data_IF_495858493332
#
_entry.id   IF_495858493332
#
_cell.length_a   1.000
_cell.length_b   1.000
_cell.length_c   1.000
_cell.angle_alpha   90.00
_cell.angle_beta   90.00
_cell.angle_gamma   90.00
#
_symmetry.space_group_name_H-M   'P 1'
#
loop_
_entity.id
_entity.type
_entity.pdbx_description
1 polymer ?
#
# COMPACT_ATOMS: atom_id res chain seq x y z
N UNK A 1 66.51 -45.32 -33.61
CA UNK A 1 65.06 -45.02 -33.86
C UNK A 1 64.29 -45.43 -32.59
N UNK A 2 63.90 -46.44 -32.40
CA UNK A 2 63.03 -47.06 -30.86
C UNK A 2 62.99 -46.29 -29.79
N UNK A 3 64.89 -45.71 -29.27
CA UNK A 3 64.80 -44.63 -28.32
C UNK A 3 63.65 -43.87 -28.24
N UNK A 4 64.00 -43.07 -29.38
CA UNK A 4 63.20 -41.51 -29.08
C UNK A 4 61.98 -41.58 -29.50
N UNK A 5 61.88 -42.45 -29.84
CA UNK A 5 59.73 -42.89 -29.85
C UNK A 5 59.30 -42.88 -28.61
N UNK A 6 59.60 -43.87 -27.82
CA UNK A 6 60.10 -44.31 -26.62
C UNK A 6 59.83 -43.00 -25.69
N UNK A 7 61.01 -41.93 -25.98
CA UNK A 7 61.04 -40.85 -25.20
C UNK A 7 59.81 -39.66 -25.47
N UNK A 8 59.51 -39.69 -26.53
CA UNK A 8 58.45 -38.62 -27.07
C UNK A 8 57.10 -39.56 -27.07
N UNK A 9 56.83 -40.77 -26.50
CA UNK A 9 55.60 -41.50 -25.71
C UNK A 9 55.95 -41.02 -24.54
N UNK A 10 56.78 -41.26 -23.84
CA UNK A 10 56.50 -41.00 -21.80
C UNK A 10 56.60 -39.41 -21.84
N UNK A 11 56.94 -38.67 -22.45
CA UNK A 11 56.64 -36.88 -22.67
C UNK A 11 54.87 -36.74 -22.70
N UNK A 12 54.97 -37.38 -23.80
CA UNK A 12 53.03 -37.21 -24.17
C UNK A 12 52.36 -37.40 -23.08
N UNK A 13 52.40 -38.99 -22.53
CA UNK A 13 51.69 -39.45 -21.85
C UNK A 13 52.41 -38.88 -20.48
N UNK A 14 53.03 -38.11 -20.04
CA UNK A 14 53.46 -37.54 -18.33
C UNK A 14 52.37 -36.48 -18.64
N UNK A 15 53.02 -35.14 -19.97
CA UNK A 15 51.80 -34.16 -20.48
C UNK A 15 50.24 -34.19 -19.85
N UNK A 16 49.84 -35.15 -20.44
CA UNK A 16 48.54 -35.26 -20.33
C UNK A 16 48.17 -35.92 -19.31
N UNK A 17 48.77 -36.44 -18.63
CA UNK A 17 49.19 -36.69 -17.31
C UNK A 17 48.68 -35.76 -16.49
N UNK A 18 49.47 -34.66 -16.40
CA UNK A 18 49.25 -33.39 -15.35
C UNK A 18 48.22 -32.95 -15.78
N UNK A 19 47.74 -32.80 -17.27
CA UNK A 19 46.66 -31.93 -17.28
C UNK A 19 45.37 -33.09 -16.89
N UNK A 20 45.24 -33.91 -16.50
CA UNK A 20 44.10 -34.64 -16.36
C UNK A 20 44.36 -34.74 -14.45
N UNK A 21 45.64 -34.90 -14.02
CA UNK A 21 45.41 -34.40 -12.53
C UNK A 21 45.43 -32.93 -12.32
N UNK A 22 45.03 -31.88 -13.19
CA UNK A 22 44.90 -30.61 -12.60
C UNK A 22 43.09 -30.53 -13.35
N UNK A 23 42.56 -31.26 -14.17
CA UNK A 23 41.25 -31.43 -14.44
C UNK A 23 40.26 -31.64 -12.64
N UNK A 24 40.99 -33.20 -12.42
CA UNK A 24 40.43 -33.66 -11.04
C UNK A 24 40.92 -32.47 -9.64
N UNK A 25 41.69 -32.40 -9.50
CA UNK A 25 41.90 -31.21 -8.76
C UNK A 25 41.18 -30.14 -8.62
N UNK A 26 40.65 -29.64 -10.20
CA UNK A 26 39.65 -28.07 -10.10
C UNK A 26 38.20 -28.56 -9.94
N UNK A 27 37.76 -29.98 -10.65
CA UNK A 27 36.63 -30.48 -10.41
C UNK A 27 36.37 -31.00 -8.39
N UNK A 28 37.44 -31.28 -7.88
CA UNK A 28 37.33 -31.42 -6.70
C UNK A 28 37.37 -30.28 -6.08
N UNK A 29 37.87 -28.88 -6.15
CA UNK A 29 38.16 -27.87 -5.74
C UNK A 29 36.62 -26.88 -5.77
N UNK A 30 35.96 -27.47 -6.89
CA UNK A 30 34.54 -26.56 -7.49
C UNK A 30 33.34 -27.87 -6.31
N UNK A 31 33.73 -28.86 -5.93
CA UNK A 31 33.30 -29.76 -5.39
C UNK A 31 33.10 -29.54 -3.65
N UNK A 32 34.03 -28.61 -3.28
CA UNK A 32 34.43 -28.22 -2.39
C UNK A 32 33.62 -26.91 -2.26
N UNK A 33 34.14 -26.27 -2.93
CA UNK A 33 33.44 -24.66 -3.01
C UNK A 33 31.72 -24.99 -3.06
N UNK A 34 31.00 -25.54 -4.02
CA UNK A 34 29.22 -26.50 -3.83
C UNK A 34 29.55 -26.83 -2.00
N UNK A 35 30.61 -27.66 -1.96
CA UNK A 35 29.97 -28.23 -0.58
C UNK A 35 30.07 -26.90 0.65
N UNK A 36 31.38 -26.17 0.31
CA UNK A 36 31.08 -25.15 1.53
C UNK A 36 30.39 -24.14 1.22
N UNK A 37 29.72 -23.71 0.10
CA UNK A 37 28.37 -22.84 -0.44
C UNK A 37 27.00 -23.30 0.13
N UNK A 38 26.89 -24.78 0.46
CA UNK A 38 25.67 -24.94 0.98
C UNK A 38 25.40 -24.76 2.06
N UNK A 39 26.53 -24.66 2.97
CA UNK A 39 26.72 -23.83 4.56
C UNK A 39 26.62 -22.52 4.36
N UNK A 40 26.28 -21.81 3.23
CA UNK A 40 26.47 -20.10 3.74
C UNK A 40 25.50 -19.81 2.65
N UNK A 41 24.39 -19.79 2.92
CA UNK A 41 22.90 -19.22 2.62
C UNK A 41 21.76 -20.21 2.44
N UNK A 42 20.79 -20.36 2.67
CA UNK A 42 19.70 -18.85 2.93
C UNK A 42 18.88 -19.22 4.09
N UNK A 43 19.18 -18.57 5.15
CA UNK A 43 18.36 -17.95 5.99
C UNK A 43 17.46 -16.88 5.69
N UNK A 44 17.65 -16.53 3.85
CA UNK A 44 16.55 -15.86 3.06
C UNK A 44 15.77 -16.77 2.65
N UNK A 45 15.35 -17.89 2.47
CA UNK A 45 14.70 -19.05 1.95
C UNK A 45 13.76 -19.21 2.54
N UNK A 46 13.94 -19.36 4.41
CA UNK A 46 13.23 -19.42 5.54
C UNK A 46 11.81 -17.61 5.59
N UNK A 47 12.29 -16.58 5.38
CA UNK A 47 11.54 -16.00 4.98
C UNK A 47 11.29 -15.18 4.27
N UNK A 48 11.05 -16.28 2.86
CA UNK A 48 10.62 -16.08 1.83
C UNK A 48 9.17 -16.53 1.90
N UNK A 49 8.67 -17.78 2.23
CA UNK A 49 7.32 -18.09 2.38
C UNK A 49 6.37 -17.47 3.60
N UNK A 50 7.60 -16.38 4.62
CA UNK A 50 6.66 -15.44 5.42
C UNK A 50 5.78 -14.30 4.74
N UNK A 51 7.32 -13.72 3.98
CA UNK A 51 7.03 -12.34 2.92
C UNK A 51 6.54 -12.73 1.78
N UNK A 52 6.03 -13.89 1.13
CA UNK A 52 5.49 -14.16 -0.05
C UNK A 52 4.14 -14.66 0.76
N UNK A 53 3.95 -15.03 1.82
CA UNK A 53 2.64 -15.78 2.56
C UNK A 53 1.51 -14.32 2.73
N UNK A 54 2.48 -13.22 3.41
CA UNK A 54 2.21 -11.73 3.81
C UNK A 54 1.89 -11.10 2.64
N UNK A 55 2.44 -10.97 1.33
CA UNK A 55 2.91 -10.24 -0.27
C UNK A 55 1.17 -11.38 -0.07
N UNK A 56 1.40 -12.34 -0.51
CA UNK A 56 0.12 -12.71 -1.31
C UNK A 56 -1.41 -12.74 -0.28
N UNK A 57 -1.17 -12.46 1.41
CA UNK A 57 -2.54 -11.69 2.12
C UNK A 57 -2.88 -10.23 1.90
N UNK A 58 -1.68 -9.20 1.62
CA UNK A 58 -2.30 -8.07 1.30
C UNK A 58 -2.28 -7.82 0.07
N UNK A 59 -2.02 -8.80 -1.02
CA UNK A 59 -3.20 -8.64 -1.94
C UNK A 59 -3.91 -9.21 -2.27
N UNK A 60 -4.36 -10.45 -1.00
CA UNK A 60 -5.47 -10.61 -0.38
C UNK A 60 -6.52 -9.98 -0.42
N UNK A 61 -7.25 -9.13 -0.99
CA UNK A 61 -8.50 -8.11 -0.31
C UNK A 61 -8.66 -7.25 0.74
N UNK A 62 -7.50 -6.75 1.09
CA UNK A 62 -7.76 -5.09 2.17
C UNK A 62 -8.37 -4.15 1.52
N UNK A 63 -9.75 -4.21 1.83
CA UNK A 63 -10.77 -3.33 1.61
C UNK A 63 -9.70 -1.93 1.68
N UNK A 64 -10.26 -0.67 0.83
CA UNK A 64 -9.83 0.73 1.41
C UNK A 64 -10.21 0.76 2.68
N UNK A 65 -11.85 0.66 2.71
CA UNK A 65 -12.18 1.06 3.82
C UNK A 65 -13.28 0.26 4.15
N UNK A 66 -14.11 0.43 5.34
CA UNK A 66 -15.39 -0.50 5.62
C UNK A 66 -16.34 0.68 6.06
N UNK A 67 -17.32 1.06 5.41
CA UNK A 67 -18.59 1.85 5.57
C UNK A 67 -19.39 1.48 6.25
N UNK A 68 -19.92 2.11 7.91
CA UNK A 68 -21.20 1.64 8.81
C UNK A 68 -21.96 2.32 7.96
N UNK A 69 -22.72 1.79 6.75
CA UNK A 69 -23.73 2.47 5.83
C UNK A 69 -25.16 2.58 6.55
N UNK A 70 -25.10 2.45 8.28
CA UNK A 70 -26.23 3.05 8.65
C UNK A 70 -27.13 4.03 8.58
N UNK A 71 -26.11 5.60 7.55
CA UNK A 71 -27.42 6.47 6.93
C UNK A 71 -26.44 6.88 6.08
N UNK A 72 -27.07 6.79 4.75
CA UNK A 72 -26.82 7.65 3.72
C UNK A 72 -27.18 8.78 3.71
N UNK A 73 -25.96 10.01 3.73
CA UNK A 73 -26.28 11.41 4.36
C UNK A 73 -25.67 12.38 3.18
N UNK A 74 -25.42 13.43 3.25
CA UNK A 74 -24.73 14.86 2.72
C UNK A 74 -24.51 15.47 3.67
N UNK A 75 -23.59 16.82 3.56
CA UNK A 75 -24.19 18.03 4.07
C UNK A 75 -24.83 19.09 3.73
N UNK A 76 -24.96 19.95 4.30
CA UNK A 76 -26.20 20.79 3.68
C UNK A 76 -25.87 21.82 2.61
N UNK A 77 -24.35 21.70 2.45
CA UNK A 77 -23.98 22.58 1.49
C UNK A 77 -22.43 22.03 0.98
N UNK A 78 -22.15 22.29 0.03
CA UNK A 78 -20.45 21.28 -0.37
C UNK A 78 -19.58 22.18 0.07
N UNK A 79 -19.72 22.63 1.70
CA UNK A 79 -18.46 22.97 2.65
C UNK A 79 -18.67 22.53 3.69
N UNK A 80 -17.87 21.89 4.27
CA UNK A 80 -17.65 21.20 5.60
C UNK A 80 -16.00 21.58 6.62
N UNK A 81 -16.02 21.67 7.63
CA UNK A 81 -15.27 22.13 8.28
C UNK A 81 -14.08 20.93 9.09
N UNK A 82 -12.97 20.83 9.26
CA UNK A 82 -11.73 19.99 9.36
C UNK A 82 -10.99 19.41 10.27
N UNK A 83 -10.94 19.30 11.20
CA UNK A 83 -9.77 18.90 12.29
C UNK A 83 -8.93 17.95 11.96
N UNK A 84 -7.61 18.34 12.00
CA UNK A 84 -6.89 16.83 12.15
C UNK A 84 -6.87 17.07 13.77
N UNK A 85 -6.98 15.22 13.87
CA UNK A 85 -6.78 15.31 15.46
C UNK A 85 -5.51 14.15 15.40
N UNK A 86 -4.98 13.31 14.14
CA UNK A 86 -3.68 12.59 14.52
C UNK A 86 -2.85 13.72 14.91
N UNK A 87 -1.65 13.39 15.50
CA UNK A 87 -0.19 13.62 15.30
C UNK A 87 0.84 13.06 14.74
N UNK A 88 0.45 11.56 14.35
CA UNK A 88 1.32 11.31 13.34
C UNK A 88 1.71 12.12 12.07
N UNK A 89 3.07 12.01 11.73
CA UNK A 89 3.42 13.00 10.43
C UNK A 89 2.95 12.77 8.95
N UNK A 90 2.80 11.18 8.79
CA UNK A 90 2.56 10.89 8.19
C UNK A 90 1.36 11.25 7.50
N UNK A 91 0.49 10.66 8.55
CA UNK A 91 -1.05 10.83 8.48
C UNK A 91 -1.77 12.49 8.10
N UNK A 92 -1.00 13.63 8.79
CA UNK A 92 -0.87 14.74 9.00
C UNK A 92 -0.46 15.17 7.43
N UNK A 93 0.09 14.90 6.97
CA UNK A 93 0.47 15.04 5.38
C UNK A 93 -0.12 14.49 4.81
N UNK A 94 -1.27 13.13 4.58
CA UNK A 94 -1.54 12.61 4.11
C UNK A 94 -3.13 13.82 3.90
N UNK A 95 -3.97 13.80 4.58
CA UNK A 95 -5.02 14.61 5.06
C UNK A 95 -4.85 15.96 4.82
N UNK A 96 -4.03 16.72 4.72
CA UNK A 96 -3.65 18.09 4.47
C UNK A 96 -3.55 17.71 2.47
N UNK A 97 -2.89 16.64 2.09
CA UNK A 97 -2.85 16.65 0.65
C UNK A 97 -3.86 16.18 0.18
N UNK A 98 -4.78 15.34 0.69
CA UNK A 98 -5.97 14.91 0.26
C UNK A 98 -7.05 15.88 0.49
N UNK A 99 -6.86 16.90 1.58
CA UNK A 99 -7.78 17.91 1.63
C UNK A 99 -7.70 19.50 0.82
N UNK A 100 -6.09 19.24 0.41
CA UNK A 100 -5.98 20.29 -0.72
C UNK A 100 -6.54 19.77 -1.87
N UNK A 101 -6.15 18.02 -2.54
CA UNK A 101 -6.63 18.31 -3.45
C UNK A 101 -8.31 17.97 -4.04
N UNK A 102 -9.01 17.91 -2.91
CA UNK A 102 -10.23 18.08 -3.29
C UNK A 102 -10.83 19.34 -3.36
N UNK A 103 -10.06 20.53 -2.72
CA UNK A 103 -10.32 21.74 -2.28
C UNK A 103 -9.77 22.35 -4.13
N UNK A 104 -9.32 21.58 -5.00
CA UNK A 104 -8.15 22.19 -5.79
C UNK A 104 -9.09 21.73 -7.12
N UNK A 105 -10.15 20.94 -6.81
CA UNK A 105 -11.11 20.47 -7.92
C UNK A 105 -12.55 21.76 -7.94
N UNK A 106 -12.56 21.87 -6.73
CA UNK A 106 -13.51 23.37 -6.74
C UNK A 106 -14.95 22.39 -6.55
N UNK A 107 -15.03 21.03 -6.15
CA UNK A 107 -16.46 20.67 -6.13
C UNK A 107 -16.74 20.85 -4.86
N UNK A 108 -15.79 20.44 -3.62
CA UNK A 108 -16.07 20.63 -2.20
C UNK A 108 -15.05 21.69 -1.85
N UNK A 109 -15.60 21.99 -0.63
CA UNK A 109 -14.52 23.06 0.19
C UNK A 109 -14.65 22.33 1.64
N UNK A 110 -13.00 22.14 1.96
CA UNK A 110 -13.07 21.43 2.97
C UNK A 110 -12.28 22.95 3.55
N UNK A 111 -12.61 23.62 5.00
CA UNK A 111 -12.22 24.27 6.22
C UNK A 111 -11.40 23.81 7.14
N UNK A 112 -10.25 23.99 7.27
CA UNK A 112 -9.26 23.56 8.35
C UNK A 112 -9.87 24.39 9.95
N UNK A 113 -9.76 24.11 10.51
CA UNK A 113 -10.12 24.58 12.11
C UNK A 113 -9.07 24.00 12.85
N UNK A 114 -8.77 24.87 14.01
CA UNK A 114 -8.21 24.29 14.91
C UNK A 114 -8.41 23.39 16.25
N UNK A 115 -9.99 24.33 16.07
CA UNK A 115 -10.70 24.11 17.41
C UNK A 115 -11.52 22.58 16.82
N UNK A 116 -11.21 21.53 17.61
CA UNK A 116 -12.13 20.19 17.04
C UNK A 116 -13.62 20.49 17.74
N UNK A 117 -14.17 21.23 17.92
CA UNK A 117 -15.45 21.73 18.76
C UNK A 117 -16.41 22.21 17.59
N UNK A 118 -15.87 22.86 16.87
CA UNK A 118 -16.07 23.61 15.33
C UNK A 118 -15.76 22.61 14.43
N UNK A 119 -15.56 21.59 14.16
CA UNK A 119 -14.89 20.92 13.12
C UNK A 119 -16.54 19.97 13.08
N UNK A 120 -16.74 19.90 11.54
CA UNK A 120 -17.65 18.66 11.53
C UNK A 120 -17.58 17.51 11.16
N UNK A 121 -15.79 17.74 10.39
CA UNK A 121 -15.05 16.37 10.71
C UNK A 121 -14.05 16.12 11.36
N UNK A 122 -14.28 15.11 12.42
CA UNK A 122 -12.74 14.75 12.27
C UNK A 122 -11.63 13.95 11.64
N UNK A 123 -10.43 14.29 11.52
CA UNK A 123 -9.77 13.52 10.53
C UNK A 123 -8.37 12.78 11.63
N UNK A 124 -8.55 11.71 11.89
CA UNK A 124 -8.07 10.75 13.10
C UNK A 124 -7.31 9.73 12.48
N UNK A 125 -6.85 8.62 13.65
CA UNK A 125 -6.13 7.58 13.00
C UNK A 125 -6.23 6.28 13.88
N UNK A 126 -6.50 5.14 13.44
CA UNK A 126 -6.84 3.72 14.62
C UNK A 126 -5.81 2.76 13.97
N UNK A 127 -5.57 1.87 15.06
CA UNK A 127 -4.45 0.91 14.53
C UNK A 127 -5.42 -0.48 15.32
N UNK A 128 -5.96 -1.30 13.96
CA UNK A 128 -6.42 -2.73 14.14
C UNK A 128 -6.56 -3.26 13.33
N UNK A 129 -5.77 -4.29 13.38
CA UNK A 129 -5.95 -5.05 12.56
C UNK A 129 -6.79 -6.65 12.41
N UNK A 130 -8.04 -6.25 12.77
CA UNK A 130 -9.46 -7.07 13.09
C UNK A 130 -10.13 -6.88 11.79
N UNK A 131 -10.11 -5.31 11.90
CA UNK A 131 -10.85 -4.95 10.65
C UNK A 131 -9.98 -5.43 8.89
N UNK A 132 -10.40 -4.84 7.67
CA UNK A 132 -9.91 -5.52 6.66
C UNK A 132 -9.74 -3.82 6.11
N UNK A 133 -9.64 -3.21 6.72
CA UNK A 133 -9.88 -1.60 6.23
C UNK A 133 -9.00 -0.87 6.55
N UNK A 134 -8.58 -0.23 5.42
CA UNK A 134 -7.56 0.56 5.59
C UNK A 134 -7.50 2.07 5.87
N UNK A 135 -8.77 2.75 5.67
CA UNK A 135 -9.23 3.98 6.19
C UNK A 135 -10.71 3.49 6.74
N UNK A 136 -11.25 4.34 7.15
CA UNK A 136 -12.80 4.45 7.68
C UNK A 136 -13.61 5.47 7.81
N UNK A 137 -14.63 5.89 7.66
CA UNK A 137 -15.65 6.79 7.43
C UNK A 137 -16.61 6.40 7.83
N UNK A 138 -16.97 7.36 9.11
CA UNK A 138 -18.10 6.86 10.17
C UNK A 138 -18.97 8.30 10.22
N UNK A 139 -20.01 8.36 9.67
CA UNK A 139 -21.03 9.36 9.63
C UNK A 139 -21.99 9.08 10.87
N UNK A 140 -22.54 10.56 11.42
CA UNK A 140 -23.83 10.55 11.63
C UNK A 140 -24.90 11.71 11.02
N UNK A 141 -26.01 11.22 10.90
CA UNK A 141 -26.82 12.06 10.30
C UNK A 141 -28.14 12.49 11.11
N UNK A 142 -28.83 13.61 10.42
CA UNK A 142 -30.20 13.49 11.10
C UNK A 142 -31.22 13.25 10.41
N UNK A 143 -31.50 12.26 11.40
CA UNK A 143 -32.97 11.42 10.68
C UNK A 143 -34.24 12.11 10.26
N UNK A 144 -34.18 13.28 10.42
CA UNK A 144 -35.21 14.35 9.74
C UNK A 144 -34.94 14.73 8.92
N UNK A 145 -33.88 15.42 8.25
CA UNK A 145 -32.86 16.05 6.98
C UNK A 145 -32.08 15.09 6.49
N UNK A 146 -31.64 14.05 6.70
CA UNK A 146 -30.88 13.44 5.93
C UNK A 146 -29.51 13.83 6.16
N UNK A 147 -28.91 15.05 6.60
CA UNK A 147 -27.83 15.64 6.60
C UNK A 147 -26.59 15.06 7.73
N UNK A 148 -25.61 15.26 7.20
CA UNK A 148 -24.65 15.05 8.40
C UNK A 148 -24.71 15.67 9.37
N UNK A 149 -24.27 15.12 10.60
CA UNK A 149 -23.90 15.79 11.87
C UNK A 149 -22.31 16.03 12.84
N UNK A 150 -22.35 14.99 12.00
CA UNK A 150 -20.22 14.93 12.44
C UNK A 150 -20.11 13.69 11.10
N UNK A 151 -19.00 13.58 10.70
CA UNK A 151 -18.23 12.06 10.31
C UNK A 151 -17.21 12.34 11.11
N UNK A 152 -16.41 11.19 11.23
CA UNK A 152 -14.54 10.72 12.15
C UNK A 152 -14.11 10.13 10.74
N UNK A 153 -13.28 10.47 10.41
CA UNK A 153 -12.46 9.56 9.30
C UNK A 153 -11.27 9.17 9.87
N UNK A 154 -10.65 8.27 9.83
CA UNK A 154 -9.85 7.17 10.32
C UNK A 154 -8.80 6.45 9.42
N UNK A 155 -7.57 6.90 9.60
CA UNK A 155 -6.57 6.40 8.25
C UNK A 155 -5.82 5.03 9.79
N UNK A 156 -5.72 3.64 9.04
CA UNK A 156 -5.36 3.04 9.76
C UNK A 156 -4.14 2.45 9.89
N UNK A 157 -3.32 2.82 10.87
CA UNK A 157 -1.61 2.72 11.41
C UNK A 157 -1.42 1.05 10.98
N UNK A 158 -2.26 0.00 11.00
CA UNK A 158 -2.33 -0.88 10.85
C UNK A 158 -1.62 -1.56 9.84
N UNK A 159 -2.17 -0.83 8.81
CA UNK A 159 -2.13 -0.74 6.83
C UNK A 159 -1.05 -0.47 6.89
N UNK A 160 -1.25 1.28 6.81
CA UNK A 160 -0.79 2.17 6.21
C UNK A 160 0.83 2.19 6.86
N UNK A 161 1.28 2.16 8.01
CA UNK A 161 2.53 2.64 7.98
C UNK A 161 3.02 1.24 8.31
N UNK A 162 2.43 0.10 7.75
CA UNK A 162 3.32 -0.95 7.91
C UNK A 162 4.13 -1.69 6.35
N UNK A 163 5.32 -1.73 6.51
CA UNK A 163 5.97 -1.99 5.16
C UNK A 163 5.79 -3.39 4.73
N UNK A 164 5.38 -4.11 5.27
CA UNK A 164 4.82 -5.17 4.80
C UNK A 164 3.65 -4.90 3.92
N UNK A 165 2.63 -3.84 3.63
CA UNK A 165 1.59 -3.94 3.15
C UNK A 165 2.08 -3.33 1.80
N UNK A 166 3.09 -2.36 1.80
CA UNK A 166 3.77 -1.48 0.79
C UNK A 166 3.11 -0.38 0.10
N UNK A 167 2.39 0.21 1.43
CA UNK A 167 1.81 1.04 1.26
C UNK A 167 2.81 2.42 1.15
N UNK A 168 3.20 3.33 -0.07
CA UNK A 168 4.19 4.40 -0.17
C UNK A 168 2.89 5.95 -0.29
N UNK A 169 4.02 7.32 -0.07
CA UNK A 169 2.92 7.93 0.14
C UNK A 169 1.95 8.49 -0.42
N UNK A 170 1.92 7.88 -2.18
CA UNK A 170 0.62 8.65 -2.36
C UNK A 170 -0.11 7.23 -2.51
N UNK A 171 -0.15 6.19 -2.11
CA UNK A 171 -1.20 5.32 -2.36
C UNK A 171 -1.90 5.76 -0.45
N UNK A 172 -1.17 5.99 0.43
CA UNK A 172 -1.76 6.79 2.03
C UNK A 172 -2.68 7.95 1.56
N UNK A 173 -2.36 8.62 0.45
CA UNK A 173 -3.29 10.24 -0.14
C UNK A 173 -4.07 9.62 -0.18
N UNK A 174 -3.66 8.72 -1.27
CA UNK A 174 -5.52 7.92 -1.77
C UNK A 174 -6.29 7.60 -0.80
N UNK A 175 -6.07 6.85 0.38
CA UNK A 175 -6.56 6.21 1.14
C UNK A 175 -7.47 7.56 2.20
N UNK A 176 -6.38 8.34 2.40
CA UNK A 176 -6.91 9.54 2.66
C UNK A 176 -8.33 10.43 2.14
N UNK A 177 -8.03 10.38 0.35
CA UNK A 177 -8.99 11.21 -0.41
C UNK A 177 -10.06 9.82 -1.10
N UNK A 178 -9.97 8.80 -0.16
CA UNK A 178 -11.08 7.78 -0.81
C UNK A 178 -12.04 8.03 0.87
N UNK A 179 -11.45 8.24 2.15
CA UNK A 179 -12.38 8.60 3.22
C UNK A 179 -13.06 9.83 3.12
N UNK A 180 -12.26 10.40 2.31
CA UNK A 180 -12.81 11.93 3.02
C UNK A 180 -13.95 12.39 1.17
N UNK A 181 -13.43 11.50 0.64
CA UNK A 181 -15.24 11.38 -0.73
C UNK A 181 -16.29 10.76 -0.06
N UNK A 182 -15.94 9.83 1.35
CA UNK A 182 -17.62 8.98 2.15
C UNK A 182 -17.63 10.37 3.15
N UNK A 183 -16.99 10.94 3.12
CA UNK A 183 -17.31 12.43 4.30
C UNK A 183 -17.80 13.50 3.49
N UNK A 184 -17.76 13.46 2.18
CA UNK A 184 -18.31 13.84 1.17
C UNK A 184 -20.21 13.72 1.29
N UNK A 185 -19.68 12.41 1.20
CA UNK A 185 -21.43 11.55 0.96
C UNK A 185 -21.13 11.12 -0.48
N UNK A 186 -20.23 10.56 -0.94
CA UNK A 186 -19.96 9.64 -2.27
C UNK A 186 -19.90 8.11 -1.59
N UNK A 187 -20.56 7.22 -2.61
CA UNK A 187 -20.36 5.68 -2.29
C UNK A 187 -19.50 5.24 -3.11
N UNK A 188 -19.27 4.47 -2.51
CA UNK A 188 -17.95 3.30 -3.47
C UNK A 188 -18.60 3.69 -4.96
N UNK A 189 -17.04 3.21 -6.11
CA UNK A 189 -17.62 3.43 -7.56
C UNK A 189 -16.39 2.03 -7.68
N UNK A 190 -17.21 1.00 -8.22
CA UNK A 190 -15.93 -0.33 -8.53
C UNK A 190 -15.92 -0.48 -10.02
N UNK A 191 -17.10 -0.07 -11.18
CA UNK A 191 -17.43 0.29 -12.56
C UNK A 191 -16.37 1.13 -13.05
N UNK A 192 -15.32 1.68 -12.54
CA UNK A 192 -14.18 2.49 -13.20
C UNK A 192 -13.17 3.15 -12.56
N UNK A 193 -12.45 3.27 -13.22
CA UNK A 193 -10.90 4.01 -12.39
C UNK A 193 -11.85 5.57 -11.44
N UNK A 194 -11.66 5.14 -10.33
CA UNK A 194 -12.03 6.24 -9.16
C UNK A 194 -11.42 6.19 -8.04
N UNK A 195 -11.59 7.26 -7.09
CA UNK A 195 -10.89 7.14 -5.84
C UNK A 195 -11.86 6.52 -4.71
N UNK A 196 -13.11 6.21 -5.00
CA UNK A 196 -14.20 5.53 -4.64
C UNK A 196 -14.20 4.19 -4.63
N UNK A 197 -12.73 3.29 -5.54
CA UNK A 197 -13.03 2.32 -5.53
C UNK A 197 -12.73 1.39 -4.26
N UNK A 198 -13.55 0.26 -3.58
CA UNK A 198 -13.46 -0.41 -2.35
C UNK A 198 -12.37 -0.83 -2.37
N UNK A 199 -11.70 -0.88 -2.92
CA UNK A 199 -10.11 -1.79 -2.95
C UNK A 199 -8.91 -0.83 -3.50
N UNK A 200 -7.93 -1.28 -3.13
CA UNK A 200 -6.50 -0.80 -2.73
C UNK A 200 -5.90 0.43 -3.06
N UNK A 201 -6.55 1.55 -3.19
CA UNK A 201 -6.19 2.77 -2.74
C UNK A 201 -5.09 3.23 -4.26
N UNK A 202 -5.65 3.05 -5.60
CA UNK A 202 -4.85 2.50 -6.11
C UNK A 202 -4.81 4.07 -7.29
N UNK A 203 -6.05 4.82 -7.08
CA UNK A 203 -6.52 5.73 -7.56
C UNK A 203 -6.68 7.38 -7.10
N UNK A 204 -6.13 8.14 -7.24
CA UNK A 204 -6.21 9.60 -6.36
C UNK A 204 -7.59 9.84 -7.48
N UNK A 205 -8.12 10.92 -7.09
CA UNK A 205 -9.39 11.98 -7.46
C UNK A 205 -9.70 11.62 -8.92
N UNK A 206 -10.32 11.34 -9.70
CA UNK A 206 -10.70 11.19 -10.68
C UNK A 206 -12.49 12.48 -11.43
N UNK A 207 -12.38 12.59 -12.40
CA UNK A 207 -13.29 13.61 -13.04
C UNK A 207 -14.49 12.87 -12.72
N UNK A 208 -14.96 11.78 -12.66
CA UNK A 208 -16.28 11.11 -12.50
C UNK A 208 -16.34 11.61 -10.99
N UNK A 209 -15.71 11.32 -10.31
CA UNK A 209 -15.77 11.63 -8.73
C UNK A 209 -16.07 13.31 -8.03
N UNK A 210 -15.63 14.19 -9.17
CA UNK A 210 -15.91 15.36 -9.23
C UNK A 210 -17.44 15.62 -9.30
N UNK A 211 -17.79 15.03 -10.92
CA UNK A 211 -18.81 15.32 -11.19
C UNK A 211 -20.35 14.45 -10.04
N UNK A 212 -19.99 13.51 -9.51
CA UNK A 212 -20.17 12.61 -8.66
C UNK A 212 -20.61 13.81 -6.97
N UNK A 213 -19.58 14.37 -6.70
CA UNK A 213 -20.05 15.69 -5.39
C UNK A 213 -20.90 16.61 -6.30
N UNK A 214 -20.17 17.49 -7.87
CA UNK A 214 -21.11 18.27 -8.67
C UNK A 214 -22.94 17.90 -8.12
N UNK A 215 -22.71 16.56 -8.96
CA UNK A 215 -24.29 16.48 -8.54
C UNK A 215 -25.03 16.02 -7.44
N UNK A 216 -24.25 15.79 -6.50
CA UNK A 216 -24.84 15.46 -5.00
C UNK A 216 -24.84 17.28 -5.00
N UNK A 217 -24.62 18.46 -4.84
CA UNK A 217 -24.81 19.86 -4.14
C UNK A 217 -24.94 20.51 -5.10
N UNK A 218 -26.22 20.09 -6.53
CA UNK A 218 -26.34 20.95 -7.38
C UNK A 218 -28.10 21.58 -7.06
N UNK A 219 -28.48 21.21 -5.93
CA UNK A 219 -29.54 21.60 -5.70
C UNK A 219 -29.81 23.21 -4.85
#
# INVERSE_FOLDING_TARGET
MKLIGNILRWIWRTFWGLIWLSMVLLACGLGLLFYFQQEAAPQMLQTLPQEVQLMVKGQSEVTTDTVNTADHGRWESNTATVYIETQNPTFVAAYETAIANWNATGAFTFVMTSDPNQADIIATEMNDGNTQAAGEANSTTNLLTNYYSSVTVCLNSFYLLNDQYGYDMDRIIHTAEHELGHAIGLDHEDSQTSVMESAGSNHGIQQADIDAVLALYSE
#
